data_IF_001236613468
#
_entry.id   IF_001236613468
#
_cell.length_a   1.000
_cell.length_b   1.000
_cell.length_c   1.000
_cell.angle_alpha   90.00
_cell.angle_beta   90.00
_cell.angle_gamma   90.00
#
_symmetry.space_group_name_H-M   'P 1'
#
loop_
_entity.id
_entity.type
_entity.pdbx_description
1 polymer ?
#
# COMPACT_ATOMS: atom_id res chain seq x y z
N UNK A 1 -17.73 3.37 -4.77
CA UNK A 1 -16.86 3.27 -4.00
C UNK A 1 -16.79 1.66 -3.28
N UNK A 2 -16.24 0.35 -3.86
CA UNK A 2 -16.16 -1.10 -2.92
C UNK A 2 -14.51 -1.50 -3.31
N UNK A 3 -13.91 -1.07 -2.69
CA UNK A 3 -12.13 -1.88 -2.64
C UNK A 3 -12.60 -2.75 -1.23
N UNK A 4 -11.90 -4.31 -2.45
CA UNK A 4 -11.18 -5.32 -1.52
C UNK A 4 -9.61 -5.30 -1.55
N UNK A 5 -9.16 -5.08 -2.42
CA UNK A 5 -7.83 -4.95 -2.36
C UNK A 5 -7.08 -3.81 -2.54
N UNK A 6 -5.84 -3.37 -1.51
CA UNK A 6 -5.01 -2.30 -1.50
C UNK A 6 -3.79 -2.83 -1.64
N UNK A 7 -3.37 -2.47 -3.25
CA UNK A 7 -2.05 -2.92 -3.33
C UNK A 7 -1.32 -1.60 -3.53
N UNK A 8 0.31 -1.69 -2.70
CA UNK A 8 1.54 -0.50 -2.09
C UNK A 8 2.45 -0.71 -3.38
N UNK A 9 2.91 0.07 -4.09
CA UNK A 9 4.49 0.16 -4.16
C UNK A 9 5.10 0.30 -2.60
N UNK A 10 6.34 0.04 -2.57
CA UNK A 10 7.41 0.21 -1.64
C UNK A 10 8.33 1.60 -1.39
N UNK A 11 8.92 1.89 -2.73
CA UNK A 11 9.93 2.68 -2.18
C UNK A 11 9.45 4.08 -2.68
N UNK A 12 9.11 5.12 -1.71
CA UNK A 12 8.38 6.10 -2.27
C UNK A 12 6.85 6.22 -1.49
N UNK A 13 6.21 4.93 -1.03
CA UNK A 13 5.37 5.03 -0.33
C UNK A 13 5.17 4.58 1.00
N UNK A 14 5.65 2.72 1.14
CA UNK A 14 5.74 2.16 2.34
C UNK A 14 6.83 3.08 2.99
N UNK A 15 8.24 3.04 2.43
CA UNK A 15 9.60 3.83 2.69
C UNK A 15 8.99 5.61 2.11
N UNK A 16 10.14 6.49 2.11
CA UNK A 16 10.52 7.54 1.95
C UNK A 16 11.30 8.00 0.99
N UNK A 17 11.30 6.98 -0.14
CA UNK A 17 11.72 6.49 -1.21
C UNK A 17 13.38 6.85 -1.09
N UNK A 18 13.92 6.77 0.10
CA UNK A 18 15.87 6.22 0.45
C UNK A 18 16.31 5.39 0.30
N UNK A 19 17.41 4.97 -0.19
CA UNK A 19 17.91 3.93 0.02
C UNK A 19 19.00 4.23 0.61
N UNK A 20 19.12 3.09 1.75
CA UNK A 20 20.35 3.40 2.84
C UNK A 20 21.29 2.20 2.64
N UNK A 21 22.50 2.14 2.01
CA UNK A 21 23.15 1.12 2.33
C UNK A 21 24.24 1.53 3.33
N UNK A 22 24.93 0.40 3.94
CA UNK A 22 26.13 0.73 4.76
C UNK A 22 27.09 0.40 3.81
N UNK A 23 28.53 0.41 4.73
CA UNK A 23 29.76 0.29 3.99
C UNK A 23 29.90 -1.42 3.62
N UNK A 24 29.64 -2.14 4.15
CA UNK A 24 29.46 -3.68 4.50
C UNK A 24 28.52 -4.17 3.27
N UNK A 25 27.66 -3.41 2.19
CA UNK A 25 26.64 -3.54 1.53
C UNK A 25 25.44 -4.15 2.13
N UNK A 26 25.05 -3.70 3.91
CA UNK A 26 23.90 -4.04 3.60
C UNK A 26 22.68 -2.70 3.49
N UNK A 27 21.24 -3.20 3.32
CA UNK A 27 20.56 -2.07 2.54
C UNK A 27 19.71 -2.30 3.66
N UNK A 28 19.23 -0.71 4.58
CA UNK A 28 18.03 -0.79 5.50
C UNK A 28 17.20 0.26 4.74
N UNK A 29 15.89 -0.24 5.31
CA UNK A 29 14.57 0.20 4.83
C UNK A 29 13.82 0.59 6.03
N UNK A 30 13.07 1.89 6.08
CA UNK A 30 12.18 2.37 7.56
C UNK A 30 11.00 2.45 6.69
N UNK A 31 10.48 2.00 7.81
CA UNK A 31 8.87 1.69 7.43
C UNK A 31 8.14 2.46 8.37
N UNK A 32 7.11 2.92 8.02
CA UNK A 32 6.11 3.93 9.14
C UNK A 32 4.96 2.86 10.24
N UNK A 33 5.19 2.82 11.58
CA UNK A 33 4.62 2.59 12.25
C UNK A 33 3.26 2.86 12.21
N UNK A 34 2.71 4.08 11.64
CA UNK A 34 1.38 4.36 11.50
C UNK A 34 0.46 3.50 10.16
N UNK A 35 1.35 3.74 9.08
CA UNK A 35 1.24 3.05 7.88
C UNK A 35 0.58 1.40 8.30
N UNK A 36 1.85 0.90 9.47
CA UNK A 36 0.90 -0.45 9.48
C UNK A 36 -0.06 0.20 10.26
N UNK A 37 -0.62 -0.15 11.15
CA UNK A 37 -1.82 0.26 12.31
C UNK A 37 -2.98 0.50 11.20
N UNK A 38 -2.73 1.63 9.65
CA UNK A 38 -3.91 1.71 9.19
C UNK A 38 -3.94 0.14 7.95
N UNK A 39 -2.96 -0.80 8.00
CA UNK A 39 -3.29 -1.85 7.25
C UNK A 39 -3.59 -2.98 7.87
N UNK A 40 -3.03 -3.17 9.51
CA UNK A 40 -3.99 -3.88 10.32
C UNK A 40 -5.31 -3.50 10.40
N UNK A 41 -5.86 -2.25 10.57
CA UNK A 41 -6.96 -1.46 10.27
C UNK A 41 -8.23 -2.40 9.09
N UNK A 42 -7.54 -2.44 7.48
CA UNK A 42 -8.16 -2.40 6.80
C UNK A 42 -8.08 -3.67 6.15
N UNK A 43 -6.87 -4.96 6.83
CA UNK A 43 -6.80 -6.23 6.73
C UNK A 43 -8.06 -7.16 7.88
N UNK A 44 -8.47 -5.93 9.10
CA UNK A 44 -9.33 -6.20 9.78
C UNK A 44 -10.55 -6.31 9.15
N UNK A 45 -10.82 -4.69 8.44
CA UNK A 45 -12.10 -4.55 7.33
C UNK A 45 -12.19 -5.58 6.63
N UNK A 46 -11.78 -6.51 6.25
CA UNK A 46 -11.50 -7.35 5.28
C UNK A 46 -11.11 -7.02 3.86
N UNK A 47 -10.44 -6.31 3.83
CA UNK A 47 -9.74 -5.92 2.80
C UNK A 47 -8.19 -6.26 2.58
N UNK A 48 -8.47 -7.16 1.58
CA UNK A 48 -6.71 -7.48 1.39
C UNK A 48 -5.47 -6.85 0.71
N UNK A 49 -4.45 -7.19 1.14
CA UNK A 49 -3.08 -6.48 0.92
C UNK A 49 -1.92 -7.03 -0.20
N UNK A 50 -1.29 -6.06 -0.93
CA UNK A 50 -0.65 -6.47 -1.56
C UNK A 50 0.86 -5.86 -1.55
N UNK A 51 1.60 -6.37 -2.11
CA UNK A 51 3.27 -5.41 -2.48
C UNK A 51 2.88 -5.73 -3.79
N UNK A 52 3.07 -5.13 -4.56
CA UNK A 52 4.26 -4.70 -6.46
C UNK A 52 5.56 -4.17 -5.92
N UNK A 53 6.90 -4.71 -6.21
CA UNK A 53 7.79 -3.62 -6.57
C UNK A 53 8.75 -3.99 -7.31
N UNK A 54 9.74 -3.39 -8.13
CA UNK A 54 10.45 -3.73 -8.90
C UNK A 54 11.65 -4.38 -7.93
N UNK A 55 12.12 -4.12 -7.04
CA UNK A 55 13.40 -4.49 -6.48
C UNK A 55 13.04 -5.90 -5.17
N UNK A 56 13.81 -6.49 -5.10
CA UNK A 56 13.65 -7.99 -3.91
C UNK A 56 14.32 -7.19 -2.47
N UNK A 57 14.24 -7.36 -1.84
CA UNK A 57 14.51 -7.01 -0.48
C UNK A 57 14.10 -7.81 0.61
N UNK A 58 15.23 -8.58 1.39
CA UNK A 58 14.52 -9.61 2.55
C UNK A 58 13.90 -8.59 3.80
N UNK A 59 13.91 -7.50 3.43
CA UNK A 59 13.53 -6.50 4.69
C UNK A 59 12.14 -6.41 4.07
N UNK A 60 11.51 -5.98 3.06
CA UNK A 60 10.68 -5.94 2.21
C UNK A 60 9.50 -7.11 2.92
N UNK A 61 10.16 -8.57 2.71
CA UNK A 61 9.31 -9.87 3.09
C UNK A 61 9.01 -10.24 4.24
N UNK A 62 9.99 -9.49 5.54
CA UNK A 62 9.98 -9.56 6.77
C UNK A 62 8.54 -8.62 6.94
N UNK A 63 8.35 -7.22 6.57
CA UNK A 63 7.59 -6.42 6.67
C UNK A 63 6.28 -7.19 6.26
N UNK A 64 6.09 -7.43 5.56
CA UNK A 64 4.59 -8.12 4.44
C UNK A 64 4.27 -9.35 5.34
N UNK A 65 5.48 -9.71 5.88
CA UNK A 65 4.84 -11.42 6.96
C UNK A 65 4.17 -10.77 8.20
N UNK A 66 5.29 -9.48 8.48
CA UNK A 66 5.05 -9.00 10.22
C UNK A 66 2.97 -8.43 10.29
N UNK A 67 3.00 -7.78 8.63
CA UNK A 67 2.00 -7.51 8.56
C UNK A 67 0.69 -7.98 7.64
N UNK A 68 1.27 -8.86 7.46
CA UNK A 68 -0.06 -10.34 6.82
C UNK A 68 -0.38 -10.00 5.48
N UNK A 69 0.51 -9.29 4.55
CA UNK A 69 -0.08 -9.66 3.33
C UNK A 69 -0.05 -10.63 2.26
N UNK A 70 -1.08 -10.35 1.94
CA UNK A 70 -2.14 -11.49 1.04
C UNK A 70 -1.47 -11.85 -0.07
N UNK A 71 -0.31 -11.12 -1.10
CA UNK A 71 0.03 -10.74 -2.12
C UNK A 71 1.52 -10.31 -2.02
N UNK A 72 2.69 -10.81 -2.61
CA UNK A 72 3.79 -9.79 -2.36
C UNK A 72 5.12 -10.69 -3.87
N UNK A 73 4.80 -9.11 -4.55
CA UNK A 73 5.58 -9.52 -6.28
C UNK A 73 6.56 -8.63 -5.97
N UNK A 74 7.51 -9.34 -5.79
CA UNK A 74 9.37 -8.41 -6.18
C UNK A 74 9.45 -8.92 -7.39
N UNK A 75 10.59 -7.61 -7.36
CA UNK A 75 11.24 -8.15 -8.59
C UNK A 75 10.15 -8.14 -10.20
N UNK A 76 9.33 -7.27 -10.03
CA UNK A 76 8.64 -7.27 -11.22
C UNK A 76 9.19 -5.98 -11.67
N UNK A 77 9.70 -5.33 -12.83
CA UNK A 77 9.85 -4.47 -13.28
C UNK A 77 8.34 -3.84 -13.86
N UNK A 78 7.47 -4.54 -14.67
CA UNK A 78 6.01 -4.39 -15.28
C UNK A 78 5.11 -4.78 -13.92
N UNK A 79 4.95 -3.73 -13.59
CA UNK A 79 4.27 -3.08 -12.32
C UNK A 79 2.51 -3.48 -13.14
N UNK A 80 2.47 -2.95 -14.32
CA UNK A 80 1.37 -3.58 -14.67
C UNK A 80 1.06 -4.88 -14.92
N UNK A 81 1.84 -5.61 -15.55
CA UNK A 81 1.67 -7.57 -15.56
C UNK A 81 1.48 -7.90 -14.72
N UNK A 82 2.25 -7.42 -13.45
CA UNK A 82 2.11 -8.26 -12.08
C UNK A 82 0.86 -8.36 -11.69
N UNK A 83 0.32 -6.88 -11.63
CA UNK A 83 -1.04 -6.74 -10.95
C UNK A 83 -2.46 -7.44 -11.85
N UNK A 84 -2.18 -7.60 -13.05
CA UNK A 84 -3.23 -8.50 -13.56
C UNK A 84 -2.75 -9.83 -13.26
N UNK A 85 -1.92 -10.30 -12.99
CA UNK A 85 -1.79 -11.24 -12.58
C UNK A 85 -1.95 -11.63 -11.31
N UNK A 86 -2.19 -10.64 -10.21
CA UNK A 86 -2.77 -10.92 -9.14
C UNK A 86 -3.96 -10.98 -9.67
N UNK A 87 -5.00 -10.03 -10.17
CA UNK A 87 -6.18 -10.16 -10.60
C UNK A 87 -6.91 -11.33 -11.03
N UNK A 88 -5.75 -11.83 -11.91
CA UNK A 88 -6.18 -14.01 -12.39
C UNK A 88 -6.13 -14.43 -10.78
N UNK A 89 -4.95 -14.69 -10.52
CA UNK A 89 -4.95 -15.14 -9.68
C UNK A 89 -6.16 -15.64 -8.20
N UNK A 90 -6.21 -14.35 -7.77
CA UNK A 90 -7.43 -13.86 -6.65
C UNK A 90 -8.94 -13.63 -7.12
N UNK A 91 -9.21 -13.86 -8.53
CA UNK A 91 -9.85 -13.46 -9.02
C UNK A 91 -10.85 -12.25 -9.05
N UNK A 92 -10.05 -11.33 -8.99
CA UNK A 92 -10.58 -9.91 -8.57
C UNK A 92 -10.38 -8.33 -9.71
N UNK A 93 -11.84 -8.21 -9.93
CA UNK A 93 -11.50 -6.91 -11.09
C UNK A 93 -10.49 -6.18 -10.83
N UNK A 94 -9.80 -4.95 -11.78
CA UNK A 94 -9.33 -3.95 -11.39
C UNK A 94 -10.11 -2.83 -10.69
N UNK A 95 -11.44 -2.98 -11.40
CA UNK A 95 -12.17 -1.89 -10.32
C UNK A 95 -12.22 -1.84 -8.87
N UNK A 96 -12.27 -2.84 -8.02
CA UNK A 96 -12.41 -3.32 -7.04
C UNK A 96 -11.18 -2.81 -6.04
N UNK A 97 -9.60 -2.55 -7.08
CA UNK A 97 -7.97 -2.66 -6.80
C UNK A 97 -7.94 -0.99 -5.89
N UNK A 98 -7.02 -0.55 -5.03
CA UNK A 98 -6.77 1.09 -4.59
C UNK A 98 -5.71 0.55 -4.89
N UNK A 99 -5.00 1.44 -5.53
CA UNK A 99 -3.02 1.02 -6.01
C UNK A 99 -2.66 2.68 -5.07
N UNK A 100 -1.64 2.74 -4.38
CA UNK A 100 -1.11 4.05 -4.42
C UNK A 100 0.68 3.33 -5.10
N UNK A 101 1.04 4.18 -5.48
CA UNK A 101 2.15 4.93 -5.89
C UNK A 101 3.00 6.23 -6.09
N UNK A 102 4.27 6.49 -6.21
CA UNK A 102 4.85 8.02 -6.05
C UNK A 102 5.67 7.75 -7.66
N UNK A 103 6.08 7.14 -8.40
CA UNK A 103 6.49 7.15 -10.07
C UNK A 103 6.64 6.60 -10.66
N UNK A 104 7.27 7.48 -11.96
CA UNK A 104 6.08 6.82 -13.01
C UNK A 104 6.59 5.52 -13.67
N UNK A 105 6.84 4.45 -12.91
CA UNK A 105 7.24 3.12 -13.13
C UNK A 105 5.93 2.69 -12.48
N UNK A 106 4.85 3.52 -11.51
CA UNK A 106 3.69 3.20 -11.36
C UNK A 106 2.63 2.93 -12.44
N UNK A 107 2.90 4.25 -13.62
CA UNK A 107 1.90 5.12 -13.75
C UNK A 107 0.83 3.74 -14.85
N UNK A 108 1.25 2.69 -15.15
CA UNK A 108 0.71 1.77 -15.64
C UNK A 108 -0.38 1.01 -14.94
N UNK A 109 0.07 0.76 -13.84
CA UNK A 109 -0.77 -0.14 -12.92
C UNK A 109 -1.78 0.91 -12.45
N UNK A 110 -1.48 2.16 -12.05
CA UNK A 110 -2.24 3.13 -11.86
C UNK A 110 -3.44 3.49 -12.62
N UNK A 111 -3.38 3.63 -13.86
CA UNK A 111 -4.12 3.56 -14.75
C UNK A 111 -5.48 2.92 -15.21
N UNK A 112 -5.12 1.74 -14.42
CA UNK A 112 -5.70 0.42 -14.48
C UNK A 112 -6.73 0.51 -13.68
N UNK A 113 -6.67 0.84 -12.29
CA UNK A 113 -7.38 0.45 -10.72
C UNK A 113 -8.74 1.21 -10.70
N UNK A 114 -9.40 0.78 -9.84
CA UNK A 114 -10.79 1.38 -9.16
C UNK A 114 -10.62 2.60 -8.78
N UNK A 115 -9.34 2.48 -7.79
CA UNK A 115 -8.83 3.76 -7.33
C UNK A 115 -7.12 4.23 -7.11
N UNK A 116 -6.86 4.93 -8.01
CA UNK A 116 -5.12 4.78 -7.87
C UNK A 116 -5.28 5.95 -6.55
N UNK A 117 -3.80 6.10 -6.15
CA UNK A 117 -3.68 6.91 -5.19
C UNK A 117 -2.34 7.55 -5.07
N UNK A 118 -1.82 8.75 -4.31
CA UNK A 118 -0.70 9.15 -4.44
C UNK A 118 -0.36 9.57 -3.38
N UNK A 119 0.80 9.41 -2.74
CA UNK A 119 1.67 9.85 -1.41
C UNK A 119 1.69 11.84 -2.24
N UNK A 120 1.76 12.64 -0.96
CA UNK A 120 2.36 13.82 -1.14
C UNK A 120 3.10 14.34 -2.10
N UNK A 121 4.15 13.64 -1.74
CA UNK A 121 5.88 14.32 -2.34
C UNK A 121 5.91 13.25 -4.11
N UNK A 122 4.77 12.33 -4.44
CA UNK A 122 4.69 11.75 -5.16
C UNK A 122 5.15 12.79 -6.80
N UNK A 123 5.77 12.15 -7.92
CA UNK A 123 6.30 12.73 -9.30
C UNK A 123 4.13 13.50 -9.78
N UNK A 124 4.32 14.53 -10.60
CA UNK A 124 3.50 15.05 -10.85
C UNK A 124 2.59 14.30 -11.80
N UNK A 125 2.97 13.17 -12.18
CA UNK A 125 2.11 12.59 -13.49
C UNK A 125 0.89 11.64 -12.44
N UNK A 126 1.90 10.76 -11.59
CA UNK A 126 1.39 10.03 -10.91
C UNK A 126 0.42 11.08 -10.20
N UNK A 127 0.24 12.34 -9.47
CA UNK A 127 -0.85 12.75 -8.80
C UNK A 127 -1.69 13.53 -9.30
N UNK A 128 -1.41 13.67 -10.95
CA UNK A 128 -2.50 14.07 -11.95
C UNK A 128 -3.82 12.77 -12.18
N UNK A 129 -3.34 11.61 -12.14
CA UNK A 129 -3.59 10.30 -12.30
C UNK A 129 -4.64 9.72 -11.71
N UNK A 130 -3.89 10.46 -10.20
CA UNK A 130 -4.85 9.85 -8.71
C UNK A 130 -6.03 10.39 -8.34
N UNK A 131 -6.64 9.61 -8.10
CA UNK A 131 -8.32 10.13 -7.56
C UNK A 131 -7.76 10.40 -6.14
N UNK A 132 -7.11 10.22 -5.11
CA UNK A 132 -6.76 10.63 -3.77
C UNK A 132 -5.22 10.59 -4.24
N UNK A 133 -4.93 11.42 -3.39
CA UNK A 133 -3.75 12.19 -2.92
C UNK A 133 -3.53 12.44 -1.56
N UNK A 134 -2.48 11.62 -1.16
CA UNK A 134 -2.73 11.74 0.63
C UNK A 134 -1.82 13.32 0.91
N UNK A 135 -2.37 14.17 2.34
CA UNK A 135 -1.41 14.69 2.65
C UNK A 135 -0.59 14.87 3.02
N UNK A 136 -0.05 13.50 3.38
CA UNK A 136 1.24 12.79 4.10
C UNK A 136 2.21 12.49 3.05
N UNK A 137 3.30 12.41 2.73
CA UNK A 137 4.93 12.09 2.02
C UNK A 137 4.88 9.97 2.22
N UNK A 138 5.33 9.74 1.22
CA UNK A 138 6.09 8.44 1.48
C UNK A 138 6.66 8.26 3.15
N UNK A 139 6.51 7.02 3.43
CA UNK A 139 6.88 6.16 4.77
C UNK A 139 6.33 7.05 5.31
N UNK A 140 5.59 8.05 5.88
CA UNK A 140 5.25 9.07 6.57
C UNK A 140 4.15 9.07 6.98
N UNK A 141 2.81 8.00 6.87
CA UNK A 141 1.57 7.99 7.15
C UNK A 141 0.62 7.94 5.90
N UNK A 142 1.59 8.38 4.35
CA UNK A 142 0.54 8.22 3.11
C UNK A 142 -0.69 7.29 2.85
N UNK A 143 -0.02 5.83 3.52
CA UNK A 143 -0.75 4.67 3.59
C UNK A 143 -2.16 4.88 4.35
N UNK A 144 -1.47 5.16 5.37
CA UNK A 144 -2.61 5.23 6.81
C UNK A 144 -3.43 6.06 6.02
N UNK A 145 -3.55 7.21 5.76
CA UNK A 145 -4.52 8.43 5.32
C UNK A 145 -4.94 7.72 3.98
N UNK A 146 -4.79 6.88 3.29
CA UNK A 146 -5.24 6.88 2.14
C UNK A 146 -6.41 5.21 2.77
N UNK A 147 -5.82 4.30 3.37
CA UNK A 147 -6.98 3.25 4.25
C UNK A 147 -7.92 3.94 4.97
N UNK A 148 -7.51 4.78 5.65
CA UNK A 148 -8.63 5.99 6.35
C UNK A 148 -9.95 6.22 5.58
N UNK A 149 -9.58 7.07 4.21
CA UNK A 149 -10.25 7.48 3.56
C UNK A 149 -11.43 6.36 2.82
N UNK A 150 -10.46 5.01 1.98
CA UNK A 150 -11.32 4.35 1.89
C UNK A 150 -12.27 3.66 3.13
N UNK A 151 -11.38 3.58 3.91
CA UNK A 151 -12.90 3.08 5.23
C UNK A 151 -13.93 3.33 5.57
N UNK A 152 -13.10 4.91 5.29
CA UNK A 152 -14.40 6.00 5.79
C UNK A 152 -15.80 6.00 4.58
N UNK A 153 -15.32 6.09 3.25
CA UNK A 153 -16.28 5.88 2.29
C UNK A 153 -16.91 4.29 1.91
N UNK A 154 -16.44 3.68 2.22
CA UNK A 154 -17.06 2.15 2.61
C UNK A 154 -17.97 2.22 3.88
N UNK A 155 -17.92 3.20 4.88
CA UNK A 155 -19.07 3.20 6.18
C UNK A 155 -18.22 1.63 7.08
N UNK A 156 -17.11 1.62 6.88
CA UNK A 156 -16.50 0.60 8.03
C UNK A 156 -15.26 1.54 9.07
N UNK A 157 -14.86 2.47 9.28
CA UNK A 157 -14.12 3.56 9.66
C UNK A 157 -14.64 3.46 11.34
N UNK A 158 -15.88 3.66 11.71
CA UNK A 158 -16.76 3.97 12.63
C UNK A 158 -16.52 2.20 13.41
N UNK A 159 -16.65 1.27 12.87
CA UNK A 159 -16.99 -0.24 13.41
C UNK A 159 -15.37 -0.58 13.59
N UNK A 160 -13.95 0.24 13.22
CA UNK A 160 -12.64 -0.57 13.77
C UNK A 160 -12.23 0.72 14.46
N UNK A 161 -12.50 1.85 14.79
CA UNK A 161 -12.54 2.72 15.69
C UNK A 161 -12.95 2.43 16.73
N UNK A 162 -14.46 1.98 16.74
CA UNK A 162 -14.80 1.42 18.16
C UNK A 162 -13.38 -0.02 18.81
N UNK A 163 -13.95 -0.97 17.72
CA UNK A 163 -13.36 -2.13 18.55
C UNK A 163 -11.28 -1.73 18.53
N UNK A 164 -10.54 -1.05 18.07
CA UNK A 164 -9.35 -0.26 18.34
C UNK A 164 -9.67 0.48 20.29
N UNK A 165 -11.06 1.19 20.31
CA UNK A 165 -11.08 1.56 21.44
C UNK A 165 -11.23 0.75 22.96
N UNK A 166 -11.83 -0.31 22.27
CA UNK A 166 -12.30 -1.64 23.19
C UNK A 166 -11.13 -3.03 23.34
N UNK A 167 -10.29 -2.33 22.47
CA UNK A 167 -8.99 -3.38 22.50
C UNK A 167 -9.79 -4.52 22.43
N UNK A 168 -10.34 -4.76 21.37
CA UNK A 168 -10.58 -5.95 20.98
C UNK A 168 -9.93 -5.94 19.44
N UNK A 169 -8.44 -6.06 19.28
CA UNK A 169 -7.73 -6.02 18.40
C UNK A 169 -6.73 -7.15 18.62
N UNK A 170 -6.22 -7.69 17.45
CA UNK A 170 -5.00 -9.28 17.74
C UNK A 170 -3.52 -8.42 17.46
N UNK A 171 -3.55 -7.41 17.08
CA UNK A 171 -2.51 -6.72 16.74
C UNK A 171 -2.00 -5.31 17.14
N UNK A 172 -0.47 -4.90 17.53
CA UNK A 172 -0.23 -4.01 18.15
C UNK A 172 0.08 -3.06 16.96
N UNK A 173 0.82 -3.41 15.80
CA UNK A 173 0.99 -2.41 14.68
C UNK A 173 -0.19 -2.53 13.86
#
# INVERSE_FOLDING_TARGET
MNIKWIILDVDGVLTDGKLIYTSSGEEIKAFSARDGLGLAAAHKAGISLGIITARTSPMVERRAKELKFDALLMGHANKTEALRSLCESHHIELAHIAYMGDDLNDLGALSLVGLPMAPQDAAAEVKELAQFVSNHNGGSGAVRDAVEYILKAQNMWDSVVKDYAMEAHNHGQ
#
